data_IF_731138641283
#
_entry.id   IF_731138641283
#
_cell.length_a   1.000
_cell.length_b   1.000
_cell.length_c   1.000
_cell.angle_alpha   90.00
_cell.angle_beta   90.00
_cell.angle_gamma   90.00
#
_symmetry.space_group_name_H-M   'P 1'
#
loop_
_entity.id
_entity.type
_entity.pdbx_description
1 polymer ?
#
# COMPACT_ATOMS: atom_id res chain seq x y z
N UNK A 1 17.52 -31.02 -61.99
CA UNK A 1 18.01 -30.30 -60.49
C UNK A 1 16.21 -29.63 -60.51
N UNK A 2 15.20 -30.15 -60.01
CA UNK A 2 15.03 -30.37 -58.53
C UNK A 2 14.55 -29.16 -57.59
N UNK A 3 13.63 -28.54 -58.14
CA UNK A 3 12.34 -27.93 -57.35
C UNK A 3 11.15 -28.53 -57.01
N UNK A 4 10.85 -29.21 -56.22
CA UNK A 4 10.40 -29.33 -55.05
C UNK A 4 9.37 -28.61 -55.02
N UNK A 5 8.07 -29.50 -54.90
CA UNK A 5 6.56 -28.92 -54.12
C UNK A 5 6.28 -28.63 -52.96
N UNK A 6 5.75 -27.55 -52.53
CA UNK A 6 5.52 -27.31 -51.25
C UNK A 6 3.56 -27.32 -51.37
N UNK A 7 2.38 -27.78 -51.21
CA UNK A 7 1.23 -27.61 -51.00
C UNK A 7 1.45 -27.64 -49.12
N UNK A 8 1.11 -27.46 -48.63
CA UNK A 8 0.34 -27.53 -47.01
C UNK A 8 0.12 -26.33 -46.23
N UNK A 9 -1.13 -26.36 -46.23
CA UNK A 9 -1.93 -26.21 -44.90
C UNK A 9 -1.88 -24.35 -44.33
N UNK A 10 -2.53 -23.58 -44.60
CA UNK A 10 -4.14 -23.52 -43.53
C UNK A 10 -4.04 -23.96 -42.47
N UNK A 11 -3.62 -23.83 -41.26
CA UNK A 11 -3.78 -23.70 -39.83
C UNK A 11 -2.96 -23.27 -39.18
N UNK A 12 -3.15 -22.12 -38.89
CA UNK A 12 -2.94 -21.14 -37.46
C UNK A 12 -4.67 -20.38 -37.22
N UNK A 13 -5.81 -21.19 -36.99
CA UNK A 13 -6.12 -21.05 -34.83
C UNK A 13 -6.03 -19.88 -34.43
N UNK A 14 -6.82 -19.11 -34.21
CA UNK A 14 -7.32 -17.98 -33.12
C UNK A 14 -6.45 -18.40 -31.99
N UNK A 15 -5.58 -17.94 -31.93
CA UNK A 15 -5.23 -17.19 -30.23
C UNK A 15 -5.39 -15.91 -30.15
N UNK A 16 -6.57 -15.91 -29.25
CA UNK A 16 -6.62 -15.14 -27.72
C UNK A 16 -6.44 -13.69 -28.27
N UNK A 17 -7.85 -13.10 -27.90
CA UNK A 17 -7.74 -11.78 -27.62
C UNK A 17 -6.95 -11.99 -26.13
N UNK A 18 -5.53 -10.40 -26.53
CA UNK A 18 -5.10 -10.41 -25.23
C UNK A 18 -6.04 -8.82 -25.43
N UNK A 19 -7.19 -8.67 -24.79
CA UNK A 19 -7.16 -7.30 -24.03
C UNK A 19 -5.70 -6.39 -23.56
N UNK A 20 -5.16 -6.03 -24.57
CA UNK A 20 -3.97 -4.75 -23.67
C UNK A 20 -5.09 -3.88 -23.34
N UNK A 21 -4.76 -3.62 -22.00
CA UNK A 21 -5.07 -2.04 -21.15
C UNK A 21 -5.15 -1.51 -22.15
N UNK A 22 -6.04 -0.62 -23.05
CA UNK A 22 -5.64 0.77 -24.08
C UNK A 22 -5.00 1.66 -22.92
N UNK A 23 -3.82 2.26 -22.79
CA UNK A 23 -3.48 3.52 -22.34
C UNK A 23 -3.92 4.94 -22.19
N UNK A 24 -4.93 4.78 -23.17
CA UNK A 24 -5.52 6.05 -23.67
C UNK A 24 -7.22 5.86 -23.09
N UNK A 25 -7.56 6.49 -21.65
CA UNK A 25 -8.38 6.80 -21.44
C UNK A 25 -8.79 7.99 -20.47
N UNK A 26 -7.28 7.91 -19.78
CA UNK A 26 -7.67 8.94 -18.36
C UNK A 26 -6.33 10.28 -18.74
N UNK A 27 -6.52 10.67 -19.70
CA UNK A 27 -6.23 12.01 -20.14
C UNK A 27 -7.60 12.59 -20.58
N UNK A 28 -7.96 13.55 -19.50
CA UNK A 28 -8.64 14.44 -20.13
C UNK A 28 -8.43 16.07 -19.63
N UNK A 29 -8.30 16.98 -20.22
CA UNK A 29 -8.55 18.61 -20.56
C UNK A 29 -8.19 18.73 -18.52
N UNK A 30 -6.97 18.61 -18.32
CA UNK A 30 -6.14 19.50 -16.90
C UNK A 30 -6.59 19.21 -15.94
N UNK A 31 -7.78 19.09 -15.49
CA UNK A 31 -8.20 19.21 -14.22
C UNK A 31 -9.16 17.76 -13.82
N UNK A 32 -8.16 16.77 -13.36
CA UNK A 32 -8.72 15.82 -12.68
C UNK A 32 -9.83 16.22 -11.21
N UNK A 33 -11.04 15.75 -11.91
CA UNK A 33 -12.11 16.16 -10.79
C UNK A 33 -12.08 15.27 -9.31
N UNK A 34 -11.03 14.29 -9.12
CA UNK A 34 -10.59 14.00 -7.88
C UNK A 34 -9.51 15.02 -7.82
N UNK A 35 -8.89 15.89 -7.67
CA UNK A 35 -7.62 16.90 -7.10
C UNK A 35 -8.11 16.95 -5.60
N UNK A 36 -7.96 15.65 -5.08
CA UNK A 36 -8.03 15.69 -4.03
C UNK A 36 -6.85 16.23 -3.20
N UNK A 37 -5.41 15.71 -4.07
CA UNK A 37 -4.28 16.49 -3.02
C UNK A 37 -4.32 17.94 -3.62
N UNK A 38 -5.10 18.51 -4.25
CA UNK A 38 -5.34 20.13 -4.46
C UNK A 38 -4.72 20.61 -2.88
N UNK A 39 -6.35 20.04 -2.08
CA UNK A 39 -6.18 20.80 -0.97
C UNK A 39 -5.74 19.61 0.06
N UNK A 40 -5.57 18.92 -0.25
CA UNK A 40 -4.79 17.29 0.65
C UNK A 40 -3.40 17.01 0.73
N UNK A 41 -2.56 18.00 -0.17
CA UNK A 41 -1.07 17.59 -0.51
C UNK A 41 -0.52 16.95 0.82
N UNK A 42 -0.40 17.22 1.98
CA UNK A 42 0.36 16.98 3.28
C UNK A 42 -0.31 15.42 3.82
N UNK A 43 -1.23 14.99 2.72
CA UNK A 43 -1.89 13.78 3.24
C UNK A 43 -1.55 12.48 2.76
N UNK A 44 -0.43 12.99 1.49
CA UNK A 44 0.31 12.50 0.16
C UNK A 44 1.80 12.01 0.24
N UNK A 45 2.73 11.79 0.22
CA UNK A 45 3.99 11.75 -0.05
C UNK A 45 4.33 11.42 -1.34
N UNK A 46 4.35 12.86 -2.10
CA UNK A 46 4.38 12.49 -3.53
C UNK A 46 5.68 12.13 -3.89
N UNK A 47 6.94 12.15 -3.06
CA UNK A 47 8.12 12.13 -3.63
C UNK A 47 8.50 11.17 -3.69
N UNK A 48 7.83 10.16 -2.93
CA UNK A 48 8.47 8.34 -2.83
C UNK A 48 7.38 7.64 -3.42
N UNK A 49 7.99 6.46 -4.46
CA UNK A 49 6.63 6.18 -4.51
C UNK A 49 5.93 5.81 -3.92
N UNK A 50 4.61 6.45 -4.34
CA UNK A 50 2.97 5.27 -3.66
C UNK A 50 2.36 4.64 -3.65
N UNK A 51 1.66 3.60 -3.38
CA UNK A 51 0.55 2.77 -3.94
C UNK A 51 0.31 3.33 -5.08
N UNK A 52 0.42 2.20 -5.75
CA UNK A 52 -0.31 2.17 -7.50
C UNK A 52 -1.66 3.33 -7.64
N UNK A 53 -2.15 3.70 -6.85
CA UNK A 53 -3.00 4.16 -6.69
C UNK A 53 -3.52 5.20 -5.95
N UNK A 54 -2.40 6.01 -5.89
CA UNK A 54 -2.18 7.26 -4.94
C UNK A 54 -3.27 8.75 -5.82
N UNK A 55 -3.49 8.59 -7.30
CA UNK A 55 -3.99 9.28 -7.70
C UNK A 55 -5.95 8.91 -7.48
N UNK A 56 -6.02 7.91 -7.11
CA UNK A 56 -7.67 7.49 -6.76
C UNK A 56 -8.10 7.20 -5.85
N UNK A 57 -7.69 8.20 -4.83
CA UNK A 57 -8.59 8.39 -3.08
C UNK A 57 -10.29 7.84 -3.40
N UNK A 58 -10.99 8.05 -4.03
CA UNK A 58 -12.03 7.60 -4.06
C UNK A 58 -11.92 6.20 -3.81
N UNK A 59 -11.47 5.29 -4.30
CA UNK A 59 -11.11 4.01 -4.00
C UNK A 59 -10.80 3.68 -2.31
N UNK A 60 -10.03 4.28 -1.68
CA UNK A 60 -9.97 3.26 -0.18
C UNK A 60 -11.32 4.83 0.82
N UNK A 61 -11.42 6.02 0.56
CA UNK A 61 -11.85 7.25 1.10
C UNK A 61 -13.35 7.66 0.34
N UNK A 62 -13.68 7.85 1.17
CA UNK A 62 -15.44 8.87 0.83
C UNK A 62 -15.65 9.96 0.70
N UNK A 63 -15.89 10.85 -0.23
CA UNK A 63 -15.80 12.14 -0.34
C UNK A 63 -16.27 12.68 1.03
N UNK A 64 -16.61 13.94 0.63
CA UNK A 64 -16.85 14.65 1.75
C UNK A 64 -18.25 14.64 2.32
N UNK A 65 -19.29 14.64 0.81
CA UNK A 65 -21.12 14.35 1.49
C UNK A 65 -21.50 12.81 1.93
N UNK A 66 -20.14 11.69 1.47
CA UNK A 66 -20.46 10.54 1.64
C UNK A 66 -20.18 10.23 3.15
N UNK A 67 -21.30 10.06 4.04
CA UNK A 67 -21.17 8.97 5.67
C UNK A 67 -20.48 7.93 5.11
N UNK A 68 -19.74 7.81 6.38
CA UNK A 68 -18.94 6.34 6.37
C UNK A 68 -19.09 6.15 8.04
N UNK A 69 -19.12 4.42 8.20
CA UNK A 69 -18.80 4.43 9.83
C UNK A 69 -17.15 3.74 10.41
N UNK A 70 -16.43 4.38 9.64
CA UNK A 70 -15.04 3.91 9.49
C UNK A 70 -14.02 4.68 9.69
N UNK A 71 -13.08 5.13 10.25
CA UNK A 71 -12.13 6.65 10.70
C UNK A 71 -11.79 6.85 9.30
N UNK A 72 -11.40 8.53 9.06
CA UNK A 72 -10.99 8.80 8.06
C UNK A 72 -11.55 8.82 6.92
N UNK A 73 -13.09 8.54 7.17
CA UNK A 73 -13.70 8.11 5.45
C UNK A 73 -13.61 7.28 5.31
N UNK A 74 -12.97 6.33 5.67
CA UNK A 74 -12.54 4.96 4.83
C UNK A 74 -14.11 4.62 4.16
N UNK A 75 -14.44 3.70 3.26
CA UNK A 75 -15.45 3.05 2.62
C UNK A 75 -15.05 1.30 3.67
N UNK A 76 -14.80 1.20 3.75
CA UNK A 76 -14.39 -0.29 4.92
C UNK A 76 -13.18 0.07 5.98
N UNK A 77 -13.15 -0.91 6.95
CA UNK A 77 -12.36 -0.99 7.55
C UNK A 77 -10.52 -0.72 7.51
N UNK A 78 -9.91 -0.27 8.24
CA UNK A 78 -8.66 0.17 7.44
C UNK A 78 -7.75 -1.49 6.97
N UNK A 79 -7.95 -2.36 7.83
CA UNK A 79 -7.51 -4.12 7.41
C UNK A 79 -8.11 -4.16 5.64
N UNK A 80 -9.88 -4.22 5.62
CA UNK A 80 -10.45 -4.32 4.67
C UNK A 80 -10.40 -3.46 3.56
N UNK A 81 -10.15 -2.81 3.72
CA UNK A 81 -9.25 -1.54 2.51
C UNK A 81 -8.00 -2.54 1.92
N UNK A 82 -7.17 -2.42 2.34
CA UNK A 82 -6.54 -3.48 2.18
C UNK A 82 -6.31 -4.78 1.10
N UNK A 83 -7.41 -5.65 2.56
CA UNK A 83 -7.65 -6.82 1.75
C UNK A 83 -8.75 -7.24 0.76
N UNK A 84 -8.96 -5.97 -0.01
CA UNK A 84 -10.06 -5.75 -1.45
C UNK A 84 -9.29 -6.24 -2.38
N UNK A 85 -7.68 -5.70 -2.22
CA UNK A 85 -6.79 -5.48 -3.49
C UNK A 85 -5.73 -6.73 -3.11
N UNK A 86 -5.64 -7.00 -2.21
CA UNK A 86 -4.15 -8.06 -1.43
C UNK A 86 -5.16 -9.07 -0.93
N UNK A 87 -5.69 -9.84 -1.58
CA UNK A 87 -6.49 -11.02 -1.01
C UNK A 87 -5.93 -11.96 -0.30
N UNK A 88 -4.65 -12.06 -0.83
CA UNK A 88 -3.43 -12.91 -0.96
C UNK A 88 -2.55 -13.37 0.39
N UNK A 89 -2.50 -11.54 1.39
CA UNK A 89 -2.03 -11.42 2.22
C UNK A 89 -2.73 -12.28 3.50
N UNK A 90 -1.84 -12.61 4.90
CA UNK A 90 -2.64 -13.25 5.73
C UNK A 90 -3.68 -12.73 6.65
N UNK A 91 -4.47 -13.27 6.71
CA UNK A 91 -5.75 -12.12 7.57
C UNK A 91 -5.36 -12.41 9.42
N UNK A 92 -4.03 -13.00 10.03
CA UNK A 92 -3.43 -13.19 10.91
C UNK A 92 -2.27 -13.15 10.72
N UNK A 93 -1.30 -13.51 11.87
CA UNK A 93 0.16 -13.86 11.82
C UNK A 93 1.29 -13.02 11.09
N UNK A 94 1.26 -11.67 10.90
CA UNK A 94 1.74 -10.98 10.09
C UNK A 94 3.23 -10.11 10.93
N UNK A 95 4.53 -9.92 10.60
CA UNK A 95 5.00 -10.74 10.12
C UNK A 95 5.73 -12.17 10.19
N UNK A 96 5.20 -12.54 11.24
CA UNK A 96 5.51 -13.65 11.93
C UNK A 96 3.82 -14.66 12.46
N UNK A 97 4.13 -15.58 12.37
CA UNK A 97 3.31 -16.61 13.05
C UNK A 97 2.75 -15.68 14.26
N UNK A 98 0.93 -15.78 14.14
CA UNK A 98 0.58 -15.35 15.48
C UNK A 98 0.90 -13.89 15.68
N UNK A 99 1.44 -12.80 14.91
CA UNK A 99 1.55 -11.46 15.47
C UNK A 99 0.48 -11.17 15.22
N UNK A 100 -0.24 -9.73 16.15
CA UNK A 100 -1.80 -9.48 15.90
C UNK A 100 -1.28 -8.43 14.52
N UNK A 101 -2.75 -8.26 13.98
CA UNK A 101 -3.20 -7.43 12.56
C UNK A 101 -4.03 -6.71 12.80
N UNK A 102 -4.68 -6.94 13.81
CA UNK A 102 -6.00 -6.23 14.68
C UNK A 102 -5.81 -6.62 16.00
N UNK A 103 -7.64 -6.12 16.56
CA UNK A 103 -7.80 -6.31 17.90
C UNK A 103 -7.04 -6.20 19.39
N UNK A 104 -6.40 -5.83 18.71
CA UNK A 104 -5.11 -5.10 19.93
C UNK A 104 -4.84 -3.24 19.56
N UNK A 105 -4.61 -2.49 20.57
CA UNK A 105 -4.25 -0.99 20.95
C UNK A 105 -2.74 -1.51 20.03
N UNK A 106 -1.88 -0.12 19.37
CA UNK A 106 -1.27 0.05 18.73
C UNK A 106 -0.30 0.45 19.93
N UNK A 107 0.87 -0.54 20.17
CA UNK A 107 1.68 0.08 20.78
C UNK A 107 2.93 1.23 20.72
N UNK A 108 2.64 2.03 19.72
CA UNK A 108 3.14 3.25 19.68
C UNK A 108 1.91 4.46 19.07
N UNK A 109 0.82 4.06 18.66
CA UNK A 109 -0.08 4.79 19.09
C UNK A 109 -1.76 4.33 20.08
N UNK A 110 -1.62 4.64 20.86
CA UNK A 110 -2.06 3.39 22.05
C UNK A 110 -3.48 4.24 21.72
N UNK A 111 -4.01 5.26 21.07
CA UNK A 111 -5.17 5.62 20.69
C UNK A 111 -6.22 5.08 19.26
N UNK A 112 -5.31 4.31 18.99
CA UNK A 112 -5.93 3.48 17.89
C UNK A 112 -5.37 2.35 18.20
N UNK A 113 -6.84 1.27 16.71
CA UNK A 113 -6.61 -0.22 16.86
C UNK A 113 -4.99 -0.19 16.03
N UNK A 114 -4.22 -1.34 16.14
CA UNK A 114 -3.28 -2.25 15.45
C UNK A 114 -4.07 -2.52 14.27
N UNK A 115 -3.50 -2.13 12.88
CA UNK A 115 -3.72 -2.51 11.53
C UNK A 115 -2.71 -2.50 10.82
N UNK A 116 -2.53 -2.93 9.38
CA UNK A 116 -2.00 -2.80 8.42
C UNK A 116 -1.49 -1.56 8.62
N UNK A 117 -1.93 -0.55 8.08
CA UNK A 117 -1.38 0.78 8.86
C UNK A 117 -0.98 1.03 9.62
N UNK A 118 -0.58 0.10 10.80
CA UNK A 118 0.28 0.71 11.93
C UNK A 118 1.59 0.44 11.13
N UNK A 119 2.16 -0.43 10.43
CA UNK A 119 3.67 -0.64 10.21
C UNK A 119 3.60 0.35 8.65
N UNK A 120 2.64 -0.03 7.91
CA UNK A 120 2.36 0.28 6.49
C UNK A 120 2.07 1.82 5.86
N UNK A 121 2.56 2.33 5.13
CA UNK A 121 2.03 3.97 5.06
C UNK A 121 1.39 3.47 3.84
N UNK A 122 -0.23 4.02 3.52
CA UNK A 122 -0.73 3.83 2.29
C UNK A 122 -0.60 4.63 1.18
N UNK A 123 -0.42 5.89 1.90
CA UNK A 123 -0.17 6.99 0.96
C UNK A 123 1.59 7.64 0.54
N UNK A 124 2.24 6.05 0.70
CA UNK A 124 4.11 6.72 0.36
C UNK A 124 4.57 6.26 1.69
N UNK A 125 5.95 6.14 1.46
CA UNK A 125 6.81 5.98 2.20
C UNK A 125 8.47 5.35 1.31
N UNK A 126 9.29 6.21 2.11
CA UNK A 126 10.55 5.77 1.48
C UNK A 126 11.49 4.80 1.68
N UNK A 127 10.33 3.84 2.69
CA UNK A 127 10.81 2.19 2.98
C UNK A 127 10.34 1.22 2.07
N UNK A 128 11.07 0.02 1.76
CA UNK A 128 10.57 -1.23 0.90
C UNK A 128 9.04 -1.36 1.52
N UNK A 129 8.40 -2.16 0.69
CA UNK A 129 7.16 -2.43 0.67
C UNK A 129 6.26 -1.17 1.72
N UNK A 130 6.17 0.14 1.32
CA UNK A 130 5.91 1.07 2.32
C UNK A 130 6.22 1.18 3.84
N UNK A 131 7.23 0.31 4.27
CA UNK A 131 7.19 0.52 5.74
C UNK A 131 7.17 2.07 6.40
N UNK A 132 6.33 2.04 7.41
CA UNK A 132 6.34 3.98 7.63
C UNK A 132 7.22 4.69 8.63
N UNK A 133 8.35 3.57 9.12
CA UNK A 133 9.84 3.66 9.89
C UNK A 133 10.88 4.09 9.20
N UNK A 134 11.80 5.38 9.29
CA UNK A 134 12.57 4.87 8.56
C UNK A 134 14.22 4.36 9.69
N UNK A 135 14.60 3.32 9.24
CA UNK A 135 15.86 2.90 10.21
C UNK A 135 16.75 2.68 9.00
N UNK A 136 18.21 2.92 9.65
CA UNK A 136 19.33 2.58 8.76
C UNK A 136 19.52 1.64 8.34
N UNK A 137 19.84 1.37 7.00
CA UNK A 137 20.91 0.62 6.19
C UNK A 137 22.02 -0.27 7.10
N UNK A 138 21.62 -1.27 7.36
CA UNK A 138 21.83 -2.46 7.78
C UNK A 138 21.93 -2.86 9.29
N UNK A 139 20.95 -2.21 9.91
CA UNK A 139 20.50 -2.74 11.15
C UNK A 139 18.94 -3.94 10.84
N UNK A 140 19.18 -4.82 9.73
CA UNK A 140 18.10 -5.58 9.61
C UNK A 140 16.67 -5.54 9.77
N UNK A 141 16.36 -6.37 9.35
CA UNK A 141 14.36 -6.72 9.79
C UNK A 141 14.38 -6.76 11.04
N UNK A 142 15.08 -7.33 11.77
CA UNK A 142 14.89 -6.91 13.32
C UNK A 142 14.42 -6.13 13.77
N UNK A 143 15.18 -4.83 13.49
CA UNK A 143 14.70 -3.09 13.38
C UNK A 143 13.44 -2.81 13.65
N UNK A 144 12.83 -3.48 12.77
CA UNK A 144 10.97 -3.64 12.62
C UNK A 144 10.89 -3.54 14.37
N UNK A 145 11.08 -4.93 14.65
CA UNK A 145 10.40 -5.82 15.41
C UNK A 145 10.74 -4.78 16.99
N UNK A 146 11.75 -4.05 17.11
CA UNK A 146 12.35 -3.48 18.20
C UNK A 146 11.46 -2.16 18.38
N UNK A 147 11.32 -1.88 17.11
CA UNK A 147 10.75 -0.13 17.16
C UNK A 147 9.04 -0.43 18.40
N UNK A 148 8.58 -1.81 18.54
CA UNK A 148 7.09 -1.88 19.22
C UNK A 148 7.55 -2.75 20.74
N UNK A 149 8.89 -3.74 20.25
CA UNK A 149 8.97 -4.69 21.45
C UNK A 149 10.31 -4.27 22.10
N UNK A 150 10.81 -2.83 22.82
CA UNK A 150 11.81 -2.02 22.98
C UNK A 150 11.75 -3.16 24.70
N UNK A 151 10.96 -3.08 25.77
CA UNK A 151 10.84 -3.83 26.25
C UNK A 151 11.33 -5.52 26.61
N UNK A 152 11.01 -5.86 25.71
CA UNK A 152 11.64 -7.41 24.93
C UNK A 152 12.79 -7.83 24.82
N UNK A 153 13.24 -6.73 23.79
CA UNK A 153 14.58 -7.61 23.80
C UNK A 153 15.76 -6.58 24.10
N UNK A 154 15.66 -5.73 25.18
CA UNK A 154 16.79 -4.99 26.26
C UNK A 154 17.95 -4.68 25.41
N UNK A 155 18.01 -4.16 24.34
CA UNK A 155 18.82 -4.19 23.63
C UNK A 155 20.20 -2.84 24.02
N UNK A 156 19.60 -2.09 25.15
CA UNK A 156 21.09 -0.99 25.04
C UNK A 156 20.78 0.39 24.17
N UNK A 157 20.12 -0.18 23.23
CA UNK A 157 20.34 0.70 21.59
C UNK A 157 19.84 2.39 22.08
N UNK A 158 20.40 3.46 21.43
CA UNK A 158 20.17 4.91 21.91
C UNK A 158 18.45 4.77 21.19
N UNK A 159 18.12 5.88 22.06
CA UNK A 159 16.97 6.07 21.52
C UNK A 159 16.73 6.87 20.05
N UNK A 160 16.70 5.78 19.34
CA UNK A 160 16.33 6.09 17.40
C UNK A 160 15.15 6.58 17.55
N UNK A 161 14.77 7.53 16.74
CA UNK A 161 13.79 8.51 16.97
C UNK A 161 12.25 8.16 17.17
N UNK A 162 11.81 8.41 17.70
CA UNK A 162 10.25 8.53 18.47
C UNK A 162 9.76 8.85 17.00
N UNK A 163 9.38 8.23 16.29
CA UNK A 163 8.67 8.76 14.85
C UNK A 163 8.00 10.07 14.94
N UNK A 164 8.88 11.42 13.80
CA UNK A 164 8.25 12.43 14.23
C UNK A 164 6.84 12.66 14.00
N UNK A 165 5.85 13.20 15.03
CA UNK A 165 4.30 12.89 14.54
C UNK A 165 3.53 13.40 13.95
N UNK A 166 4.50 13.85 12.48
CA UNK A 166 4.59 14.63 11.92
C UNK A 166 4.85 14.43 10.30
N UNK A 167 4.23 13.37 9.91
CA UNK A 167 3.83 12.72 8.88
C UNK A 167 3.57 13.38 8.01
N UNK A 168 2.57 14.24 8.02
CA UNK A 168 1.69 15.00 7.97
C UNK A 168 2.42 16.61 7.72
N UNK A 169 3.64 17.09 7.75
CA UNK A 169 4.35 18.29 7.27
C UNK A 169 4.99 18.03 5.95
#
# INVERSE_FOLDING_TARGET
MKTVLWVFAVLLITVGMQKGFSKEKYSMNGIDMNNCVYCHSYNVNANVGGHVFVSRCDLCHAGHRQKTANPHRLLRSVNDTCLECHDDLPRSGHPINKHPIKGKKDPLYPKKEFSCASCHNPHGSDMPKLFRYKYEEGFGDMMMCVLCHRGKYALGLPVGPIPPWNFWK
#
